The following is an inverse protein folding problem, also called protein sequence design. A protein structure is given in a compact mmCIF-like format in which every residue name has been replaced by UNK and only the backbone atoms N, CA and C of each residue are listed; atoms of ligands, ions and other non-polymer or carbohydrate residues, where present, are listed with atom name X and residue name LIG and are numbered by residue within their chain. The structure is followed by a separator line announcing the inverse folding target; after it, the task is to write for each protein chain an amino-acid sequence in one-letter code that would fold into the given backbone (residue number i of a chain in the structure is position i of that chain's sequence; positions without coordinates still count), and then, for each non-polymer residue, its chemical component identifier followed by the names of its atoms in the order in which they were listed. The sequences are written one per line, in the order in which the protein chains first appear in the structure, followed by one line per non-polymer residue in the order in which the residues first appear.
data_IF_366543194602
#
_entry.id   IF_366543194602
#
_cell.length_a   1.000
_cell.length_b   1.000
_cell.length_c   1.000
_cell.angle_alpha   90.00
_cell.angle_beta   90.00
_cell.angle_gamma   90.00
#
_symmetry.space_group_name_H-M   'P 1'
#
loop_
_entity.id
_entity.type
_entity.pdbx_description
1 polymer ?
#
# COMPACT_ATOMS: atom_id res chain seq x y z
N UNK A 1 16.37 -9.71 11.36
CA UNK A 1 15.12 -9.65 11.36
C UNK A 1 14.26 -8.69 10.36
N UNK A 2 13.45 -9.34 9.52
CA UNK A 2 13.03 -8.21 8.65
C UNK A 2 11.58 -7.57 9.16
N UNK A 3 11.50 -6.34 9.26
CA UNK A 3 10.42 -5.33 9.72
C UNK A 3 9.69 -5.47 8.46
N UNK A 4 8.09 -5.67 9.15
CA UNK A 4 6.83 -5.36 8.16
C UNK A 4 6.20 -4.25 8.36
N UNK A 5 6.22 -3.50 6.75
CA UNK A 5 5.98 -2.04 7.26
C UNK A 5 4.25 -1.63 6.90
N UNK A 6 3.94 -0.54 7.71
CA UNK A 6 2.71 0.10 6.64
C UNK A 6 2.80 1.26 7.09
N UNK A 7 2.74 1.76 5.62
CA UNK A 7 2.88 3.40 5.09
C UNK A 7 2.02 3.89 5.19
N UNK A 8 2.06 4.82 6.02
CA UNK A 8 0.10 5.85 5.81
C UNK A 8 0.79 6.62 4.49
N UNK A 9 -0.02 7.16 3.65
CA UNK A 9 0.10 8.23 2.53
C UNK A 9 1.46 7.74 1.88
N UNK A 10 1.01 6.55 1.30
CA UNK A 10 2.36 5.99 0.66
C UNK A 10 2.83 6.89 -1.18
N UNK A 11 1.54 7.47 -0.75
CA UNK A 11 1.32 8.28 -2.54
C UNK A 11 2.09 9.98 -2.33
N UNK A 12 2.34 10.20 -1.12
CA UNK A 12 2.71 11.78 -0.78
C UNK A 12 4.25 11.40 -0.52
N UNK A 13 4.64 12.85 -0.48
CA UNK A 13 6.20 13.55 -0.31
C UNK A 13 7.17 12.51 0.55
N UNK A 14 6.89 12.37 1.96
CA UNK A 14 6.90 11.31 2.44
C UNK A 14 6.84 9.92 2.76
N UNK A 15 5.89 9.27 1.99
CA UNK A 15 5.60 7.92 1.67
C UNK A 15 6.67 7.60 0.58
N UNK A 16 6.43 8.58 -0.47
CA UNK A 16 6.99 8.06 -1.33
C UNK A 16 8.88 8.00 -1.32
N UNK A 17 9.40 8.92 -0.63
CA UNK A 17 10.48 8.97 0.09
C UNK A 17 11.02 7.48 1.22
N UNK A 18 10.08 7.05 2.11
CA UNK A 18 10.26 5.83 2.58
C UNK A 18 10.30 4.62 1.90
N UNK A 19 9.43 4.32 1.02
CA UNK A 19 9.40 3.55 -0.40
C UNK A 19 10.65 3.63 -1.13
N UNK A 20 11.38 4.78 -1.10
CA UNK A 20 12.98 4.69 -1.74
C UNK A 20 13.31 3.62 -0.80
N UNK A 21 13.74 4.32 0.82
CA UNK A 21 14.59 3.52 2.10
C UNK A 21 14.42 2.36 1.77
N UNK A 22 13.24 1.93 1.51
CA UNK A 22 12.79 0.62 1.63
C UNK A 22 13.19 -0.48 0.51
N UNK A 23 13.17 0.26 -0.96
CA UNK A 23 13.96 -0.05 -2.31
C UNK A 23 15.35 -0.61 -1.90
N UNK A 24 15.74 0.18 -1.10
CA UNK A 24 17.55 0.24 -1.32
C UNK A 24 17.87 -0.74 0.21
N UNK A 25 16.80 -1.26 1.03
CA UNK A 25 17.33 -2.14 2.16
C UNK A 25 15.82 -3.71 2.20
N UNK A 26 15.92 -4.13 1.04
CA UNK A 26 15.05 -4.97 1.21
C UNK A 26 15.19 -5.99 1.88
N UNK A 27 16.38 -5.95 2.28
CA UNK A 27 16.67 -7.31 3.47
C UNK A 27 16.17 -7.32 4.50
N UNK A 28 16.00 -5.77 4.84
CA UNK A 28 15.77 -5.56 6.53
C UNK A 28 14.32 -4.90 6.74
N UNK A 29 13.68 -4.48 5.28
CA UNK A 29 12.05 -4.22 5.47
C UNK A 29 11.49 -4.91 4.08
N UNK A 30 10.31 -5.09 4.84
CA UNK A 30 8.80 -5.54 4.07
C UNK A 30 7.96 -4.49 3.95
N UNK A 31 6.86 -4.26 2.77
CA UNK A 31 5.79 -3.63 3.00
C UNK A 31 4.41 -4.46 2.79
N UNK A 32 4.06 -4.52 4.34
CA UNK A 32 2.88 -5.71 4.33
C UNK A 32 1.50 -4.22 3.94
N UNK A 33 1.42 -3.16 4.30
CA UNK A 33 0.39 -2.46 3.45
C UNK A 33 0.93 -0.83 3.36
N UNK A 34 0.06 -0.65 2.92
CA UNK A 34 -0.14 0.87 1.91
C UNK A 34 -1.38 1.61 2.13
N UNK A 35 -1.42 2.90 2.51
CA UNK A 35 -2.60 3.65 2.36
C UNK A 35 -2.11 5.08 1.30
N UNK A 36 -3.07 5.10 0.58
CA UNK A 36 -3.53 6.42 -0.38
C UNK A 36 -4.49 7.22 -0.41
N UNK A 37 -4.38 8.16 -0.97
CA UNK A 37 -5.88 9.12 -1.42
C UNK A 37 -6.28 8.82 -2.37
N UNK A 38 -6.25 9.82 -3.42
CA UNK A 38 -6.85 9.41 -4.84
C UNK A 38 -5.64 9.26 -5.85
N UNK A 39 -4.05 9.54 -5.56
CA UNK A 39 -3.74 9.17 -6.62
C UNK A 39 -3.55 7.36 -6.74
N UNK A 40 -4.53 7.22 -7.29
CA UNK A 40 -4.62 5.45 -7.58
C UNK A 40 -3.89 5.08 -8.83
N UNK A 41 -2.76 5.86 -9.49
CA UNK A 41 -2.47 5.24 -10.68
C UNK A 41 -1.06 5.07 -9.77
N UNK A 42 -0.59 5.68 -9.12
CA UNK A 42 0.46 5.35 -8.19
C UNK A 42 0.67 4.35 -7.16
N UNK A 43 -0.36 4.62 -6.67
CA UNK A 43 -0.86 3.20 -5.85
C UNK A 43 -0.83 1.71 -6.24
N UNK A 44 -0.81 2.08 -7.40
CA UNK A 44 -0.88 0.83 -8.78
C UNK A 44 0.48 0.42 -8.92
N UNK A 45 1.25 1.32 -9.21
CA UNK A 45 2.91 0.71 -9.23
C UNK A 45 3.15 0.35 -8.36
N UNK A 46 3.24 1.02 -6.99
CA UNK A 46 3.65 0.92 -6.06
C UNK A 46 3.33 -0.54 -5.03
N UNK A 47 1.83 -1.30 -5.90
CA UNK A 47 1.83 -2.56 -5.46
C UNK A 47 2.25 -3.30 -6.63
N UNK A 48 2.43 -3.32 -7.57
CA UNK A 48 3.47 -4.46 -8.63
C UNK A 48 4.87 -4.18 -8.11
N UNK A 49 5.37 -3.33 -7.49
CA UNK A 49 6.72 -3.14 -7.04
C UNK A 49 6.87 -3.67 -5.71
N UNK A 50 5.98 -3.37 -4.68
CA UNK A 50 5.85 -4.10 -3.37
C UNK A 50 5.37 -4.75 -3.29
N UNK A 51 4.47 -5.47 -3.67
CA UNK A 51 3.69 -6.36 -3.30
C UNK A 51 2.61 -6.44 -1.97
N UNK A 52 2.12 -5.37 -1.45
CA UNK A 52 1.69 -5.50 0.05
C UNK A 52 0.30 -6.24 0.01
N UNK A 53 -0.03 -7.17 0.96
CA UNK A 53 -0.96 -7.71 1.88
C UNK A 53 -2.03 -7.23 1.41
N UNK A 54 -2.00 -5.80 2.17
CA UNK A 54 -3.39 -5.05 2.29
C UNK A 54 -3.27 -3.25 1.79
N UNK A 55 -4.00 -3.03 1.04
CA UNK A 55 -4.18 -1.07 0.95
C UNK A 55 -5.77 -0.65 1.21
N UNK A 56 -5.55 0.47 1.59
CA UNK A 56 -6.71 1.28 1.85
C UNK A 56 -6.40 2.82 0.99
N UNK A 57 -7.42 3.04 0.10
CA UNK A 57 -7.79 4.27 -0.59
C UNK A 57 -9.13 5.30 0.18
N UNK A 58 -9.38 6.33 -0.17
CA UNK A 58 -10.09 7.42 0.58
C UNK A 58 -11.45 6.56 0.66
N UNK A 59 -11.90 5.88 -0.51
CA UNK A 59 -13.40 5.94 -1.10
C UNK A 59 -13.38 4.90 -1.48
N UNK A 60 -14.94 4.23 -1.68
CA UNK A 60 -15.01 2.75 -2.44
C UNK A 60 -14.76 3.47 -3.72
N UNK A 61 -15.50 4.34 -4.20
CA UNK A 61 -15.24 4.68 -5.70
C UNK A 61 -13.56 4.42 -6.00
N UNK A 62 -12.83 5.13 -5.28
CA UNK A 62 -10.94 4.86 -5.60
C UNK A 62 -11.25 3.43 -5.55
N UNK A 63 -11.26 2.73 -4.63
CA UNK A 63 -11.07 1.02 -4.61
C UNK A 63 -11.42 0.38 -5.73
N UNK A 64 -12.53 0.62 -6.41
CA UNK A 64 -12.92 -0.06 -7.58
C UNK A 64 -11.68 0.35 -8.63
N UNK A 65 -11.67 1.59 -8.95
CA UNK A 65 -10.61 2.27 -9.86
C UNK A 65 -9.53 1.57 -9.27
N UNK A 66 -9.20 1.07 -8.82
CA UNK A 66 -7.44 0.64 -8.38
C UNK A 66 -7.79 -1.07 -8.58
N UNK A 67 -8.48 -1.48 -7.97
CA UNK A 67 -9.10 -2.92 -8.67
C UNK A 67 -8.92 -2.82 -9.88
N UNK A 68 -10.13 -2.21 -10.82
CA UNK A 68 -9.98 -2.58 -12.57
C UNK A 68 -8.24 -1.96 -12.87
N UNK A 69 -7.69 -1.05 -12.42
CA UNK A 69 -6.53 -0.87 -12.90
C UNK A 69 -5.48 -1.96 -12.63
N UNK A 70 -5.63 -2.46 -11.58
CA UNK A 70 -4.81 -3.89 -11.20
C UNK A 70 -4.71 -4.72 -12.71
N UNK A 71 -6.02 -5.48 -12.25
CA UNK A 71 -6.71 -6.27 -13.71
C UNK A 71 -6.35 -5.62 -15.01
N UNK A 72 -6.46 -4.38 -15.27
CA UNK A 72 -6.14 -4.15 -16.56
C UNK A 72 -4.42 -4.36 -16.94
N UNK A 73 -3.82 -4.04 -15.86
CA UNK A 73 -2.41 -4.30 -15.59
C UNK A 73 -1.92 -5.84 -15.38
N UNK A 74 -2.58 -6.55 -15.66
CA UNK A 74 -2.14 -7.92 -14.74
C UNK A 74 -1.51 -8.12 -13.44
N UNK A 75 -1.92 -7.24 -12.70
CA UNK A 75 -1.04 -7.19 -11.03
C UNK A 75 -2.05 -7.84 -10.53
N UNK A 76 -1.20 -8.63 -9.24
CA UNK A 76 -1.86 -9.67 -8.20
C UNK A 76 -2.80 -8.66 -7.61
N UNK A 77 -3.65 -8.65 -7.33
CA UNK A 77 -4.72 -8.12 -6.26
C UNK A 77 -4.44 -8.04 -4.90
N UNK A 78 -3.73 -7.20 -4.04
CA UNK A 78 -3.88 -7.17 -2.76
C UNK A 78 -4.97 -7.37 -2.03
N UNK A 79 -5.65 -7.39 -0.96
CA UNK A 79 -6.86 -6.97 0.33
C UNK A 79 -7.19 -5.50 -0.15
N UNK A 80 -8.13 -4.77 -0.74
CA UNK A 80 -8.55 -3.66 -0.89
C UNK A 80 -9.29 -3.00 -0.01
N UNK A 81 -8.87 -2.00 0.85
CA UNK A 81 -9.99 -1.43 1.78
C UNK A 81 -10.21 -0.24 1.45
N UNK A 82 -11.23 0.63 2.35
CA UNK A 82 -11.82 2.36 1.95
C UNK A 82 -11.69 2.93 2.95
N UNK A 83 -11.95 3.85 3.00
CA UNK A 83 -12.43 4.85 4.12
C UNK A 83 -11.76 4.85 5.38
N UNK A 84 -11.74 5.47 6.53
CA UNK A 84 -11.11 5.25 7.77
C UNK A 84 -10.90 4.39 8.23
N UNK A 85 -11.88 3.23 8.32
CA UNK A 85 -11.72 1.62 8.28
C UNK A 85 -10.88 0.62 7.71
N UNK A 86 -10.31 1.17 6.65
CA UNK A 86 -9.48 0.24 5.22
C UNK A 86 -8.26 1.12 6.38
N UNK A 87 -7.96 2.23 6.59
CA UNK A 87 -6.85 3.24 7.29
C UNK A 87 -6.57 2.05 8.88
N UNK A 88 -7.48 1.94 9.54
CA UNK A 88 -7.57 1.21 10.90
C UNK A 88 -6.95 0.00 10.22
N UNK A 89 -7.60 -0.67 9.68
CA UNK A 89 -7.04 -2.32 8.91
C UNK A 89 -5.91 -2.38 8.62
N UNK A 90 -5.67 -1.31 7.88
CA UNK A 90 -3.80 -1.50 7.49
C UNK A 90 -2.86 -1.56 8.58
N UNK A 91 -3.33 -0.16 9.44
CA UNK A 91 -2.39 -0.21 10.42
C UNK A 91 -2.54 -0.93 11.92
N UNK A 92 -3.54 -1.94 11.75
CA UNK A 92 -3.08 -2.59 12.56
C UNK A 92 -3.64 -4.24 12.54
N UNK A 93 -3.28 -4.47 10.81
CA UNK A 93 -2.88 -5.48 10.31
C UNK A 93 -1.96 -6.61 11.41
N UNK A 94 -2.72 -7.60 11.30
CA UNK A 94 -1.14 -8.91 12.38
C UNK A 94 0.26 -8.82 11.99
N UNK A 95 0.13 -8.71 10.32
CA UNK A 95 1.30 -9.01 9.58
C UNK A 95 1.78 -7.48 9.64
N UNK A 96 1.69 -6.49 10.74
CA UNK A 96 2.32 -5.17 10.17
C UNK A 96 3.23 -5.41 11.87
N UNK A 97 4.66 -4.89 12.10
CA UNK A 97 5.35 -4.72 12.70
C UNK A 97 5.60 -3.13 12.97
N UNK A 98 5.50 -2.31 12.28
CA UNK A 98 5.56 -0.93 12.58
C UNK A 98 4.52 -0.16 11.07
N UNK A 99 4.72 1.17 11.58
CA UNK A 99 3.36 1.70 10.80
C UNK A 99 4.33 2.97 10.55
#
# INVERSE_FOLDING_TARGET
MMKRLCILGSTGSIGTQTLEVVRGNRSEFQVTALTAGDNITLLAEQIAEFHPQIVAVKSGEGAKKLEQRLLEKGIEKPEITADMDGFVACATHEEVDLV
#
